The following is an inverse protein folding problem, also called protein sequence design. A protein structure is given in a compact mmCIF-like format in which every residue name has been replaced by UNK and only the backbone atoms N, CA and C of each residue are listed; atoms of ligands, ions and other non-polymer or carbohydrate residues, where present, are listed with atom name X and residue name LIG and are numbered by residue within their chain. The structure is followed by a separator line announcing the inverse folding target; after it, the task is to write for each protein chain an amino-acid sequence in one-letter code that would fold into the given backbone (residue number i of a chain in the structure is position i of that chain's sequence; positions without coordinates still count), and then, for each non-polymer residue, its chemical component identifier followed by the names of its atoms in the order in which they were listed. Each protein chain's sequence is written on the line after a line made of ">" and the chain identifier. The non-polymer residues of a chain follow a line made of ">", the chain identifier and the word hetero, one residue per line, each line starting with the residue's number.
data_IF_670474621563
#
_entry.id   IF_670474621563
#
_cell.length_a   1.000
_cell.length_b   1.000
_cell.length_c   1.000
_cell.angle_alpha   90.00
_cell.angle_beta   90.00
_cell.angle_gamma   90.00
#
_symmetry.space_group_name_H-M   'P 1'
#
loop_
_entity.id
_entity.type
_entity.pdbx_description
1 polymer ?
#
# COMPACT_ATOMS: atom_id res chain seq x y z
N UNK A 1 12.71 6.93 19.28
CA UNK A 1 11.47 5.87 18.55
C UNK A 1 10.99 5.94 17.57
N UNK A 2 10.84 5.51 16.22
CA UNK A 2 10.22 5.41 15.11
C UNK A 2 8.91 6.15 15.67
N UNK A 3 7.81 6.76 14.78
CA UNK A 3 6.75 7.26 15.16
C UNK A 3 5.45 6.36 14.92
N UNK A 4 5.79 5.21 14.21
CA UNK A 4 5.03 4.01 13.79
C UNK A 4 6.30 2.73 13.12
N UNK A 5 5.25 1.67 13.13
CA UNK A 5 6.33 0.01 13.08
C UNK A 5 5.43 -0.78 11.96
N UNK A 6 6.39 -1.82 11.17
CA UNK A 6 5.77 -2.94 9.92
C UNK A 6 5.96 -3.81 11.09
N UNK A 7 4.74 -4.92 11.23
CA UNK A 7 4.30 -6.03 11.58
C UNK A 7 4.34 -7.02 11.36
N UNK A 8 5.16 -8.21 11.02
CA UNK A 8 4.83 -9.23 10.34
C UNK A 8 3.48 -10.22 10.34
N UNK A 9 3.16 -10.69 9.90
CA UNK A 9 1.92 -11.08 9.77
C UNK A 9 1.34 -12.51 8.15
N UNK A 10 0.68 -13.25 8.85
CA UNK A 10 0.14 -14.26 7.93
C UNK A 10 -1.36 -13.99 7.84
N UNK A 11 -1.71 -14.42 6.45
CA UNK A 11 -2.81 -14.54 6.29
C UNK A 11 -4.08 -14.90 6.74
N UNK A 12 -3.74 -16.03 7.69
CA UNK A 12 -4.05 -16.69 8.45
C UNK A 12 -4.25 -16.01 10.02
N UNK A 13 -3.72 -14.95 10.16
CA UNK A 13 -3.22 -14.52 11.41
C UNK A 13 -4.25 -13.09 11.92
N UNK A 14 -4.93 -12.86 13.12
CA UNK A 14 -5.42 -11.33 13.13
C UNK A 14 -4.75 -10.62 13.12
N UNK A 15 -4.92 -9.25 12.65
CA UNK A 15 -4.56 -7.98 12.50
C UNK A 15 -4.65 -7.60 13.79
N UNK A 16 -3.31 -6.70 14.48
CA UNK A 16 -3.00 -5.67 15.53
C UNK A 16 -4.18 -5.14 15.91
N UNK A 17 -5.05 -3.76 16.67
CA UNK A 17 -6.04 -3.81 17.01
C UNK A 17 -5.60 -2.20 16.62
N UNK A 18 -4.16 -1.60 16.12
CA UNK A 18 -3.69 -0.82 15.86
C UNK A 18 -3.11 -0.32 14.21
N UNK A 19 -3.43 -1.47 13.80
CA UNK A 19 -3.40 -1.50 12.21
C UNK A 19 -4.03 -0.13 11.34
N UNK A 20 -3.19 0.04 10.51
CA UNK A 20 -3.50 1.01 9.81
C UNK A 20 -4.33 0.87 8.44
N UNK A 21 -5.53 1.20 9.04
CA UNK A 21 -6.69 1.62 7.50
C UNK A 21 -6.34 2.07 6.69
N UNK A 22 -5.99 1.97 4.94
CA UNK A 22 -5.61 2.97 4.05
C UNK A 22 -6.71 3.20 3.39
N UNK A 23 -7.86 1.95 3.19
CA UNK A 23 -9.55 2.50 2.60
C UNK A 23 -10.63 1.52 2.88
N UNK A 24 -11.35 1.31 1.70
CA UNK A 24 -12.36 0.91 2.26
C UNK A 24 -12.92 0.04 0.46
N UNK A 25 -12.86 -1.28 0.78
CA UNK A 25 -13.21 -1.85 -0.56
C UNK A 25 -15.32 -1.35 -1.03
N UNK A 26 -15.42 -1.71 -2.12
CA UNK A 26 -16.85 -1.88 -2.57
C UNK A 26 -17.69 -2.25 -1.22
N UNK A 27 -17.58 -3.36 -1.09
CA UNK A 27 -18.24 -4.17 -0.18
C UNK A 27 -18.23 -4.10 0.90
N UNK A 28 -17.47 -3.08 1.90
CA UNK A 28 -17.47 -2.43 2.80
C UNK A 28 -16.19 -2.91 3.82
N UNK A 29 -15.67 -4.00 3.22
CA UNK A 29 -14.19 -4.61 4.01
C UNK A 29 -13.09 -3.89 3.91
N UNK A 30 -12.85 -3.31 4.82
CA UNK A 30 -11.54 -2.88 5.45
C UNK A 30 -10.60 -3.24 5.07
N UNK A 31 -9.46 -2.18 3.86
CA UNK A 31 -8.61 -2.25 3.41
C UNK A 31 -6.90 -1.71 4.41
N UNK A 32 -6.51 -2.24 4.64
CA UNK A 32 -5.36 -2.44 5.65
C UNK A 32 -3.86 -1.75 5.06
N UNK A 33 -3.31 -1.00 5.45
CA UNK A 33 -1.70 -0.41 4.73
C UNK A 33 -0.69 -1.99 5.40
N UNK A 34 -0.06 -2.35 4.64
CA UNK A 34 0.91 -3.21 4.59
C UNK A 34 2.08 -3.15 3.42
N UNK A 35 3.09 -3.80 3.70
CA UNK A 35 4.08 -4.07 2.40
C UNK A 35 4.52 -5.57 2.39
N UNK A 36 4.64 -6.40 1.30
CA UNK A 36 5.18 -7.51 0.94
C UNK A 36 6.26 -7.45 -0.02
N UNK A 37 7.65 -8.71 0.25
CA UNK A 37 8.04 -8.85 -0.79
C UNK A 37 7.54 -9.81 -1.85
N UNK A 38 8.20 -9.50 -3.02
CA UNK A 38 8.25 -10.18 -4.58
C UNK A 38 9.20 -9.76 -5.48
N UNK A 39 10.15 -10.86 -5.66
CA UNK A 39 11.20 -10.82 -6.76
C UNK A 39 11.91 -10.10 -6.56
N UNK A 40 12.24 -9.49 -5.62
CA UNK A 40 13.84 -8.51 -5.34
C UNK A 40 13.42 -7.23 -4.51
N UNK A 41 11.85 -7.19 -4.57
CA UNK A 41 11.45 -5.65 -4.15
C UNK A 41 10.65 -5.65 -2.91
N UNK A 42 10.84 -5.19 -2.10
CA UNK A 42 9.85 -4.85 -0.65
C UNK A 42 8.93 -3.79 -1.26
N UNK A 43 7.62 -3.98 -1.34
CA UNK A 43 6.10 -3.15 -2.43
C UNK A 43 5.09 -3.20 -1.25
N UNK A 44 4.50 -1.98 -1.61
CA UNK A 44 3.01 -1.40 -0.79
C UNK A 44 2.41 -2.29 -0.90
N UNK A 45 1.53 -3.50 -0.47
CA UNK A 45 0.48 -4.25 -0.16
C UNK A 45 -1.17 -3.37 0.30
N UNK A 46 -1.79 -3.87 -0.46
CA UNK A 46 -3.37 -4.01 -0.09
C UNK A 46 -3.76 -5.11 1.14
N UNK A 47 -3.90 -4.89 2.42
CA UNK A 47 -4.00 -6.13 3.20
C UNK A 47 -5.40 -6.53 3.13
N UNK A 48 -6.16 -7.25 3.08
CA UNK A 48 -7.52 -7.67 3.46
C UNK A 48 -8.13 -8.57 4.26
N UNK A 49 -8.11 -8.53 5.66
CA UNK A 49 -8.06 -9.85 5.88
C UNK A 49 -9.28 -10.36 6.66
N UNK A 50 -10.67 -9.69 5.93
CA UNK A 50 -11.70 -10.40 5.58
C UNK A 50 -11.83 -11.57 4.36
N UNK A 51 -10.90 -11.17 3.75
CA UNK A 51 -10.76 -12.48 2.39
C UNK A 51 -8.94 -12.99 2.78
N UNK A 52 -8.41 -12.99 3.75
CA UNK A 52 -6.96 -13.75 4.50
C UNK A 52 -6.33 -13.22 2.83
N UNK A 53 -5.80 -12.50 2.56
CA UNK A 53 -4.85 -11.95 1.46
C UNK A 53 -4.37 -10.77 1.37
N UNK A 54 -3.36 -10.37 1.17
CA UNK A 54 -2.51 -8.97 0.68
C UNK A 54 -1.98 -9.28 -0.42
N UNK A 55 -2.14 -7.97 -1.70
CA UNK A 55 -1.92 -7.86 -2.96
C UNK A 55 -0.68 -6.79 -2.70
N UNK A 56 -0.03 -6.96 -4.08
CA UNK A 56 1.23 -6.20 -4.39
C UNK A 56 1.02 -5.93 -5.97
N UNK A 57 1.41 -4.62 -6.85
CA UNK A 57 1.53 -4.22 -7.87
C UNK A 57 2.92 -4.63 -8.12
N UNK A 58 2.97 -5.51 -9.36
CA UNK A 58 4.49 -5.47 -9.66
C UNK A 58 4.13 -6.18 -11.48
N UNK A 59 4.66 -5.62 -12.45
CA UNK A 59 4.90 -6.22 -13.83
C UNK A 59 3.65 -6.39 -14.64
N UNK A 60 2.60 -5.38 -14.06
CA UNK A 60 1.39 -5.33 -15.02
C UNK A 60 0.65 -5.79 -14.01
N UNK A 61 0.68 -6.82 -13.29
CA UNK A 61 -0.35 -8.13 -12.06
C UNK A 61 -0.28 -7.54 -11.09
N UNK A 62 -1.67 -7.92 -10.48
CA UNK A 62 -1.63 -7.97 -8.73
C UNK A 62 -1.16 -9.62 -8.36
N UNK A 63 -0.56 -9.62 -7.45
CA UNK A 63 -0.01 -10.66 -6.99
C UNK A 63 -0.08 -11.04 -5.52
N UNK A 64 -0.84 -11.74 -4.86
CA UNK A 64 -1.60 -12.01 -3.86
C UNK A 64 -0.43 -12.78 -2.41
N UNK A 65 -0.43 -12.40 -1.41
CA UNK A 65 0.63 -12.74 -0.79
C UNK A 65 0.19 -13.14 0.60
N UNK A 66 0.42 -14.37 1.15
CA UNK A 66 0.47 -15.19 2.34
C UNK A 66 0.53 -14.55 3.55
N UNK A 67 2.19 -13.86 3.33
CA UNK A 67 2.94 -13.33 4.55
C UNK A 67 3.81 -11.93 3.73
N UNK A 68 3.22 -10.96 4.35
CA UNK A 68 3.33 -9.06 4.86
C UNK A 68 3.73 -9.00 5.99
N UNK A 69 4.06 -7.74 6.20
CA UNK A 69 4.02 -6.75 7.19
C UNK A 69 2.91 -5.78 6.96
N UNK A 70 2.33 -5.41 8.19
CA UNK A 70 1.31 -4.34 8.23
C UNK A 70 1.86 -3.27 9.20
N UNK A 71 1.37 -1.98 8.54
CA UNK A 71 1.57 -0.55 9.33
C UNK A 71 0.35 -0.93 10.26
N UNK A 72 1.57 -0.20 11.68
CA UNK A 72 0.70 -0.14 12.73
C UNK A 72 0.81 0.87 13.37
N UNK A 73 0.88 2.16 13.92
CA UNK A 73 1.07 2.55 15.11
C UNK A 73 1.45 4.48 14.66
N UNK A 74 1.20 5.09 15.26
CA UNK A 74 1.86 6.63 14.14
C UNK A 74 0.49 7.64 13.98
N UNK A 75 0.31 8.60 14.23
CA UNK A 75 0.04 9.56 13.43
C UNK A 75 0.24 10.01 11.69
N UNK A 76 -1.26 9.30 11.16
CA UNK A 76 -0.89 9.82 9.03
C UNK A 76 -1.84 10.78 9.00
N UNK A 77 -1.62 11.17 7.72
CA UNK A 77 -2.82 11.89 6.84
C UNK A 77 -2.24 11.37 5.73
N UNK A 78 -3.39 11.67 5.01
CA UNK A 78 -3.64 11.20 3.10
C UNK A 78 -3.45 12.93 2.78
N UNK A 79 -2.19 13.22 1.62
CA UNK A 79 -2.18 14.63 1.14
C UNK A 79 -2.49 14.06 -0.59
N UNK A 80 -2.83 15.19 -1.38
CA UNK A 80 -3.45 14.58 -3.07
C UNK A 80 -1.72 15.68 -3.50
N UNK A 81 -1.36 14.03 -4.18
CA UNK A 81 -0.27 14.01 -5.35
C UNK A 81 -0.36 14.16 -6.13
N UNK A 82 0.17 14.24 -7.37
CA UNK A 82 -0.14 13.84 -9.03
C UNK A 82 1.59 13.31 -9.36
N UNK A 83 1.73 12.59 -11.00
CA UNK A 83 2.38 12.94 -11.92
C UNK A 83 3.69 12.30 -11.20
N UNK A 84 3.89 11.49 -9.90
CA UNK A 84 5.04 11.06 -9.18
C UNK A 84 5.49 11.88 -8.00
N UNK A 85 4.90 12.64 -8.08
CA UNK A 85 5.01 13.61 -6.67
C UNK A 85 4.74 13.11 -5.53
N UNK A 86 5.84 13.33 -4.32
CA UNK A 86 5.46 12.71 -2.78
C UNK A 86 6.22 13.66 -1.89
N UNK A 87 5.25 13.74 -1.01
CA UNK A 87 5.79 14.89 0.04
C UNK A 87 6.53 14.66 0.86
N UNK A 88 7.83 15.82 1.65
CA UNK A 88 8.37 14.90 2.00
C UNK A 88 8.48 14.44 3.46
N UNK A 89 7.25 14.29 4.03
CA UNK A 89 6.85 13.27 5.01
C UNK A 89 6.42 11.94 4.63
N UNK A 90 6.12 11.84 3.69
CA UNK A 90 5.54 10.79 3.08
C UNK A 90 5.70 9.45 3.84
N UNK A 91 5.69 8.33 3.81
CA UNK A 91 5.72 7.01 4.17
C UNK A 91 6.38 6.25 3.18
N UNK A 92 8.20 5.93 3.72
CA UNK A 92 8.52 5.02 2.51
C UNK A 92 7.66 3.42 3.19
N UNK A 93 7.57 2.76 2.11
CA UNK A 93 7.08 1.37 2.43
C UNK A 93 7.74 0.22 1.75
N UNK A 94 8.57 0.73 1.02
CA UNK A 94 9.76 -0.49 0.20
C UNK A 94 10.47 0.40 -0.31
N UNK A 95 11.06 -0.96 -1.01
CA UNK A 95 11.83 0.03 -2.50
C UNK A 95 11.99 -1.26 -3.50
N UNK A 96 12.53 -1.32 -4.66
CA UNK A 96 12.90 -1.53 -5.71
C UNK A 96 14.40 -2.14 -5.39
N UNK A 97 14.64 -3.66 -6.69
CA UNK A 97 15.54 -4.18 -6.25
C UNK A 97 16.94 -3.36 -6.00
N UNK A 98 16.96 -2.19 -7.45
CA UNK A 98 17.97 -0.96 -7.99
C UNK A 98 17.81 -0.06 -6.87
N UNK A 99 17.07 -0.03 -5.57
CA UNK A 99 17.02 0.89 -4.34
C UNK A 99 15.80 2.19 -4.81
N UNK A 100 15.22 2.31 -5.57
CA UNK A 100 13.96 2.77 -5.93
C UNK A 100 13.21 3.37 -4.75
N UNK A 101 12.69 4.01 -3.80
CA UNK A 101 12.31 4.03 -2.53
C UNK A 101 10.78 3.81 -3.01
N UNK A 102 10.12 3.47 -2.91
CA UNK A 102 8.41 3.60 -3.08
C UNK A 102 7.38 3.93 -1.86
N UNK A 103 6.55 4.16 -1.78
CA UNK A 103 5.48 5.15 -1.03
C UNK A 103 4.49 4.46 -0.78
N UNK A 104 3.41 4.60 0.44
CA UNK A 104 2.10 4.47 -0.07
C UNK A 104 1.31 5.32 -0.77
N UNK A 105 0.14 4.45 -1.44
CA UNK A 105 -0.21 5.70 -2.11
C UNK A 105 -1.88 5.18 -2.14
N UNK A 106 -2.83 5.83 -2.31
CA UNK A 106 -4.64 5.06 -2.79
C UNK A 106 -4.95 6.10 -3.73
N UNK A 107 -6.31 5.57 -4.52
CA UNK A 107 -7.30 6.21 -5.12
C UNK A 107 -8.54 5.58 -4.89
N UNK A 108 -9.41 6.16 -5.84
CA UNK A 108 -10.82 5.36 -5.68
C UNK A 108 -11.29 5.10 -6.95
N UNK A 109 -11.58 3.99 -7.08
CA UNK A 109 -11.36 2.98 -8.01
C UNK A 109 -12.66 1.77 -7.78
N UNK A 110 -13.67 1.82 -9.11
CA UNK A 110 -14.71 0.91 -8.96
C UNK A 110 -15.50 1.19 -7.72
N UNK A 111 -15.54 2.36 -7.04
CA UNK A 111 -16.16 2.07 -5.35
C UNK A 111 -15.46 1.85 -4.14
N UNK A 112 -13.99 1.55 -4.65
CA UNK A 112 -12.97 0.80 -3.67
C UNK A 112 -11.91 2.03 -3.39
N UNK A 113 -12.28 2.66 -2.28
CA UNK A 113 -10.88 3.58 -2.06
C UNK A 113 -9.08 2.45 -1.41
N UNK A 114 -8.37 2.40 -2.44
CA UNK A 114 -7.71 1.32 -2.60
C UNK A 114 -6.10 2.29 -2.73
N UNK A 115 -5.17 0.83 -1.78
CA UNK A 115 -3.95 1.07 -1.45
C UNK A 115 -3.10 0.65 -2.66
N UNK A 116 -2.33 1.04 -2.84
CA UNK A 116 -1.13 0.77 -4.14
C UNK A 116 0.12 1.70 -3.79
N UNK A 117 1.53 1.23 -4.93
CA UNK A 117 2.35 1.75 -5.16
C UNK A 117 2.55 2.89 -5.89
N UNK A 118 3.11 4.10 -5.07
CA UNK A 118 3.60 5.34 -5.69
C UNK A 118 5.15 4.76 -6.15
N UNK A 119 5.33 4.99 -7.67
CA UNK A 119 6.56 4.83 -7.99
C UNK A 119 7.13 6.39 -8.73
N UNK A 120 7.92 7.27 -8.02
CA UNK A 120 8.27 8.42 -8.72
C UNK A 120 9.00 8.79 -10.04
N UNK A 121 10.04 7.25 -10.01
CA UNK A 121 10.63 7.43 -11.86
C UNK A 121 9.50 6.85 -12.76
N UNK A 122 8.34 6.35 -12.61
CA UNK A 122 7.20 6.09 -13.42
C UNK A 122 6.30 7.31 -13.51
N UNK A 123 6.18 7.96 -11.95
CA UNK A 123 5.23 9.13 -12.52
C UNK A 123 3.55 8.91 -12.14
N UNK A 124 2.96 8.04 -11.14
CA UNK A 124 2.16 7.06 -10.90
C UNK A 124 2.20 6.43 -9.81
N UNK A 125 0.70 6.21 -9.16
CA UNK A 125 0.10 5.07 -8.58
C UNK A 125 -0.24 3.93 -9.02
N UNK A 126 0.19 2.77 -8.61
CA UNK A 126 -0.25 1.46 -9.24
C UNK A 126 -1.21 0.70 -8.18
N UNK A 127 -2.66 0.75 -8.25
CA UNK A 127 -3.25 -0.25 -7.76
C UNK A 127 -3.33 -1.73 -8.04
N UNK A 128 -3.51 -2.40 -6.90
CA UNK A 128 -3.63 -4.37 -7.78
C UNK A 128 -5.51 -3.76 -7.38
N UNK A 129 -5.65 -4.76 -8.70
CA UNK A 129 -7.18 -4.79 -8.85
C UNK A 129 -7.65 -5.81 -9.81
N UNK A 130 -8.12 -6.78 -9.56
CA UNK A 130 -9.07 -7.78 -10.87
C UNK A 130 -8.02 -8.51 -11.24
N UNK A 131 -7.10 -8.55 -10.70
CA UNK A 131 -5.36 -9.77 -10.98
C UNK A 131 -4.89 -8.67 -11.81
N UNK A 132 -5.14 -7.19 -12.05
CA UNK A 132 -4.35 -6.52 -12.65
C UNK A 132 -3.42 -5.49 -12.21
N UNK A 133 -2.74 -4.97 -12.58
CA UNK A 133 -1.42 -3.23 -11.93
C UNK A 133 -2.38 -2.06 -12.52
N UNK A 134 -3.07 -1.41 -11.83
CA UNK A 134 -3.38 -0.17 -12.92
C UNK A 134 -2.71 0.78 -12.49
N UNK A 135 -3.20 1.91 -13.25
CA UNK A 135 -2.02 3.01 -13.07
C UNK A 135 -2.63 4.73 -13.01
N UNK A 136 -2.09 5.54 -12.34
CA UNK A 136 -3.07 6.53 -11.72
C UNK A 136 -2.22 7.75 -11.45
N UNK A 137 -2.41 8.55 -11.96
CA UNK A 137 -1.62 10.29 -12.39
C UNK A 137 -1.97 11.08 -11.25
N UNK A 138 -3.15 11.08 -11.14
CA UNK A 138 -3.83 11.54 -9.74
C UNK A 138 -4.21 10.48 -8.44
N UNK A 139 -3.95 11.14 -7.69
CA UNK A 139 -3.64 10.29 -6.10
C UNK A 139 -3.24 10.68 -4.97
N UNK A 140 -3.78 10.05 -3.67
CA UNK A 140 -3.35 10.57 -2.15
C UNK A 140 -2.42 9.37 -2.03
N UNK A 141 -1.48 10.22 -1.24
CA UNK A 141 0.00 9.41 -0.30
C UNK A 141 -0.09 9.77 0.78
N UNK A 142 0.43 8.79 1.71
CA UNK A 142 0.24 8.16 3.12
C UNK A 142 1.30 9.56 3.90
N UNK A 143 1.86 10.28 4.23
CA UNK A 143 2.23 10.61 4.93
C UNK A 143 2.08 10.68 6.82
N UNK A 144 3.49 11.04 7.07
CA UNK A 144 3.30 11.43 8.58
C UNK A 144 3.45 12.69 9.55
N UNK A 145 2.56 12.55 10.92
CA UNK A 145 1.81 13.81 10.74
C UNK A 145 2.75 13.71 12.56
#
# INVERSE_FOLDING_TARGET
>A
MPAYRWINRASNQSLPENAIIGGRDSDGSKLYVGRAFHDGDMLPAKVIPDKGVAYVCHNGEEHPKDNYEVLVQGEFAWEFCSNGEVPEDAIIAGQTADGEPLYVGRALHSGSQTIGKVQPSHGCLYIPYEGEELSFKDYEVLVVH
#
